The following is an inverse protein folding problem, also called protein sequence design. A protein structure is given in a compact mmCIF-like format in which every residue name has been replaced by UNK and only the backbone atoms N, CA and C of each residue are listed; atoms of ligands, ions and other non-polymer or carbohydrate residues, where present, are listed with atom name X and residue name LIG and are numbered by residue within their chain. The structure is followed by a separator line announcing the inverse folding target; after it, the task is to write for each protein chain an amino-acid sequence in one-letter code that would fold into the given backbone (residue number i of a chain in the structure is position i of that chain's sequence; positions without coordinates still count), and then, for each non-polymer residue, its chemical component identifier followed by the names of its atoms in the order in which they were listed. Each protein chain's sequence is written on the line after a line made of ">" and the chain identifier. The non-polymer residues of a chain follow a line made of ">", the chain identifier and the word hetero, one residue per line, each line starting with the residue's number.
data_IF_357443787379
#
_entry.id   IF_357443787379
#
_cell.length_a   1.000
_cell.length_b   1.000
_cell.length_c   1.000
_cell.angle_alpha   90.00
_cell.angle_beta   90.00
_cell.angle_gamma   90.00
#
_symmetry.space_group_name_H-M   'P 1'
#
loop_
_entity.id
_entity.type
_entity.pdbx_description
1 polymer ?
#
# COMPACT_ATOMS: atom_id res chain seq x y z
N UNK A 1 -24.75 38.62 46.13
CA UNK A 1 -24.84 39.05 44.42
C UNK A 1 -23.60 39.30 43.81
N UNK A 2 -23.98 38.63 42.04
CA UNK A 2 -23.26 38.21 41.03
C UNK A 2 -21.68 38.04 41.61
N UNK A 3 -21.40 37.27 41.29
CA UNK A 3 -20.15 36.70 40.78
C UNK A 3 -19.80 37.28 39.39
N UNK A 4 -19.32 38.49 39.01
CA UNK A 4 -18.70 39.07 37.54
C UNK A 4 -17.69 37.96 36.85
N UNK A 5 -18.29 36.70 36.16
CA UNK A 5 -17.22 36.20 35.64
C UNK A 5 -17.67 36.85 33.86
N UNK A 6 -18.26 37.05 33.39
CA UNK A 6 -18.79 37.99 32.41
C UNK A 6 -17.49 37.67 31.46
N UNK A 7 -17.24 36.61 30.44
CA UNK A 7 -15.76 36.76 29.78
C UNK A 7 -15.79 36.02 29.12
N UNK A 8 -15.84 35.10 27.63
CA UNK A 8 -15.46 34.29 26.88
C UNK A 8 -16.43 33.54 27.15
N UNK A 9 -17.24 33.26 26.59
CA UNK A 9 -18.35 32.10 25.66
C UNK A 9 -17.64 32.16 24.60
N UNK A 10 -17.60 31.06 24.72
CA UNK A 10 -16.85 30.42 23.26
C UNK A 10 -17.51 30.70 22.24
N UNK A 11 -16.45 30.73 21.20
CA UNK A 11 -17.57 30.79 19.84
C UNK A 11 -18.30 29.33 19.47
N UNK A 12 -19.45 29.21 18.88
CA UNK A 12 -20.17 28.34 18.59
C UNK A 12 -19.16 27.33 17.73
N UNK A 13 -19.53 26.38 17.98
CA UNK A 13 -18.58 25.11 17.13
C UNK A 13 -19.45 25.05 15.88
N UNK A 14 -18.07 24.79 15.27
CA UNK A 14 -18.23 24.48 13.54
C UNK A 14 -18.88 23.61 13.24
N UNK A 15 -20.27 23.77 12.44
CA UNK A 15 -21.23 22.50 11.62
C UNK A 15 -20.22 22.04 10.48
N UNK A 16 -19.91 21.09 10.56
CA UNK A 16 -19.73 20.46 9.21
C UNK A 16 -20.98 20.72 8.04
N UNK A 17 -20.71 21.04 6.78
CA UNK A 17 -21.43 20.78 5.67
C UNK A 17 -21.73 19.78 4.51
N UNK A 18 -22.62 19.32 4.24
CA UNK A 18 -23.23 18.08 3.77
C UNK A 18 -22.24 18.00 2.91
N UNK A 19 -21.62 18.61 2.43
CA UNK A 19 -20.20 18.15 1.65
C UNK A 19 -18.85 17.48 1.99
N UNK A 20 -19.32 17.58 3.38
CA UNK A 20 -17.82 17.59 4.31
C UNK A 20 -18.36 15.74 4.82
N UNK A 21 -20.07 15.90 5.09
CA UNK A 21 -20.24 14.54 5.79
C UNK A 21 -21.07 13.60 4.69
N UNK A 22 -20.95 13.69 3.28
CA UNK A 22 -20.79 13.02 2.50
C UNK A 22 -20.04 11.54 2.50
N UNK A 23 -20.69 10.73 2.93
CA UNK A 23 -20.28 8.97 2.77
C UNK A 23 -19.03 8.82 1.93
N UNK A 24 -17.85 8.33 2.44
CA UNK A 24 -17.08 8.09 1.63
C UNK A 24 -16.88 8.06 0.22
N UNK A 25 -16.97 8.06 -0.73
CA UNK A 25 -16.94 7.90 -2.24
C UNK A 25 -16.74 6.21 -2.27
N UNK A 26 -17.17 5.52 -2.66
CA UNK A 26 -17.22 3.90 -2.67
C UNK A 26 -15.99 3.84 -4.07
N UNK A 27 -15.05 3.65 -3.29
CA UNK A 27 -13.83 3.54 -3.93
C UNK A 27 -13.62 2.30 -4.71
N UNK A 28 -14.14 2.79 -5.85
CA UNK A 28 -13.65 1.34 -7.02
C UNK A 28 -12.04 1.08 -6.73
N UNK A 29 -12.00 -0.34 -6.39
CA UNK A 29 -10.18 -0.83 -6.23
C UNK A 29 -10.27 -1.05 -7.98
N UNK A 30 -8.61 -1.20 -8.09
CA UNK A 30 -8.09 -1.08 -9.42
C UNK A 30 -8.44 -2.30 -9.81
N UNK A 31 -8.57 -3.47 -9.24
CA UNK A 31 -9.13 -4.75 -9.26
C UNK A 31 -10.04 -5.22 -10.16
N UNK A 32 -11.23 -4.62 -10.06
CA UNK A 32 -12.49 -4.60 -10.83
C UNK A 32 -13.02 -4.96 -12.31
N UNK A 33 -11.73 -4.75 -13.01
CA UNK A 33 -11.92 -4.45 -14.69
C UNK A 33 -10.85 -5.70 -14.94
N UNK A 34 -12.03 -6.36 -15.99
CA UNK A 34 -11.86 -7.07 -16.86
C UNK A 34 -10.01 -7.17 -17.34
N UNK A 35 -9.21 -7.69 -17.91
CA UNK A 35 -7.87 -7.51 -18.14
C UNK A 35 -6.66 -7.15 -17.32
N UNK A 36 -6.79 -7.33 -15.67
CA UNK A 36 -5.93 -7.28 -14.87
C UNK A 36 -4.91 -7.94 -14.87
N UNK A 37 -4.70 -9.01 -15.06
CA UNK A 37 -4.05 -10.55 -15.32
C UNK A 37 -3.20 -10.11 -16.31
N UNK A 38 -3.59 -9.74 -17.24
CA UNK A 38 -2.61 -9.59 -18.52
C UNK A 38 -1.92 -8.08 -18.90
N UNK A 39 -2.56 -7.15 -18.28
CA UNK A 39 -1.73 -5.83 -17.83
C UNK A 39 -0.68 -5.83 -16.75
N UNK A 40 -0.91 -6.93 -15.44
CA UNK A 40 0.29 -6.95 -14.84
C UNK A 40 1.11 -7.95 -15.34
N UNK A 41 1.26 -8.89 -16.15
CA UNK A 41 2.52 -9.38 -17.45
C UNK A 41 2.73 -8.32 -17.80
N UNK A 42 2.31 -7.91 -18.08
CA UNK A 42 2.88 -6.34 -19.46
C UNK A 42 3.51 -5.48 -18.52
N UNK A 43 3.36 -5.36 -17.37
CA UNK A 43 4.08 -4.29 -16.30
C UNK A 43 5.35 -5.08 -15.79
N UNK A 44 4.89 -6.54 -15.59
CA UNK A 44 6.55 -7.68 -14.87
C UNK A 44 7.52 -7.65 -16.46
N UNK A 45 6.75 -7.71 -17.64
CA UNK A 45 7.53 -8.26 -18.52
C UNK A 45 8.95 -6.87 -18.64
N UNK A 46 8.95 -5.42 -18.27
CA UNK A 46 9.51 -4.78 -18.12
C UNK A 46 11.04 -4.73 -17.06
N UNK A 47 10.49 -5.58 -16.29
CA UNK A 47 11.26 -5.40 -14.78
C UNK A 47 12.27 -7.04 -14.47
N UNK A 48 11.74 -8.55 -16.10
CA UNK A 48 12.37 -9.21 -15.89
C UNK A 48 13.61 -9.08 -17.04
N UNK A 49 14.00 -7.98 -17.33
CA UNK A 49 15.27 -7.61 -18.08
C UNK A 49 16.70 -7.32 -17.61
N UNK A 50 16.95 -7.60 -15.81
CA UNK A 50 18.45 -7.93 -15.61
C UNK A 50 19.24 -9.13 -16.16
N UNK A 51 20.28 -8.51 -16.63
CA UNK A 51 20.96 -9.36 -16.81
C UNK A 51 21.21 -10.65 -15.60
N UNK A 52 21.59 -11.94 -15.57
CA UNK A 52 22.00 -12.71 -14.27
C UNK A 52 23.13 -12.10 -13.80
N UNK A 53 23.31 -12.23 -12.68
CA UNK A 53 24.42 -11.62 -11.90
C UNK A 53 25.64 -12.45 -11.72
N UNK A 54 27.28 -12.45 -11.65
CA UNK A 54 27.98 -12.81 -12.18
C UNK A 54 27.82 -14.23 -10.68
N UNK A 55 27.66 -14.19 -9.52
CA UNK A 55 27.08 -15.28 -8.59
C UNK A 55 25.65 -16.24 -8.45
N UNK A 56 24.52 -15.59 -9.72
CA UNK A 56 23.32 -16.02 -9.44
C UNK A 56 23.35 -17.26 -9.57
N UNK A 57 24.22 -18.17 -10.39
CA UNK A 57 24.16 -19.28 -10.52
C UNK A 57 24.75 -20.32 -9.26
N UNK A 58 25.95 -19.65 -9.08
CA UNK A 58 26.53 -20.03 -7.80
C UNK A 58 25.43 -20.33 -6.83
N UNK A 59 24.27 -19.04 -6.40
CA UNK A 59 23.51 -19.08 -5.28
C UNK A 59 22.26 -19.93 -5.59
N UNK A 60 21.84 -20.31 -7.09
CA UNK A 60 21.37 -21.11 -7.38
C UNK A 60 21.37 -22.95 -6.92
N UNK A 61 22.46 -23.19 -7.36
CA UNK A 61 23.26 -24.54 -6.89
C UNK A 61 23.40 -24.68 -5.42
N UNK A 62 23.51 -23.47 -4.68
CA UNK A 62 24.03 -23.57 -2.92
C UNK A 62 22.27 -23.78 -2.35
N UNK A 63 21.33 -23.23 -3.57
CA UNK A 63 20.17 -23.54 -2.25
C UNK A 63 19.15 -24.56 -2.92
N UNK A 64 19.22 -25.27 -4.30
CA UNK A 64 18.64 -26.39 -4.57
C UNK A 64 18.26 -27.35 -3.60
N UNK A 65 16.97 -27.81 -3.88
CA UNK A 65 17.09 -28.97 -2.76
C UNK A 65 17.53 -30.43 -2.96
N UNK A 66 18.46 -30.56 -2.25
CA UNK A 66 19.29 -32.07 -2.91
C UNK A 66 20.54 -31.56 -2.36
N UNK A 67 21.19 -30.75 -2.40
CA UNK A 67 22.43 -30.56 -2.47
C UNK A 67 22.78 -30.35 -0.81
N UNK A 68 23.82 -31.55 -0.95
CA UNK A 68 24.52 -32.39 0.34
C UNK A 68 25.05 -31.30 1.03
N UNK A 69 24.39 -30.94 2.58
CA UNK A 69 24.99 -30.03 3.58
C UNK A 69 26.15 -31.23 4.07
N UNK A 70 26.84 -30.92 3.87
CA UNK A 70 28.48 -31.73 4.37
C UNK A 70 28.24 -31.27 5.77
N UNK A 71 27.59 -32.49 6.50
CA UNK A 71 27.84 -32.88 7.84
C UNK A 71 28.72 -32.99 8.41
N UNK A 72 29.55 -32.34 9.37
CA UNK A 72 31.06 -32.12 9.94
C UNK A 72 30.89 -33.07 11.07
#
# INVERSE_FOLDING_TARGET
>A
MSSQNQGRESPPAETQSNAQKAAPSSGQGVSDKPNTEQSAKDQLKGLESNPKGAMENHLEEKFEKGFPQKKY
#
